data_IF_019167123067
#
_entry.id   IF_019167123067
#
_cell.length_a   1.000
_cell.length_b   1.000
_cell.length_c   1.000
_cell.angle_alpha   90.00
_cell.angle_beta   90.00
_cell.angle_gamma   90.00
#
_symmetry.space_group_name_H-M   'P 1'
#
loop_
_entity.id
_entity.type
_entity.pdbx_description
1 polymer ?
#
# COMPACT_ATOMS: atom_id res chain seq x y z
N UNK A 1 -13.15 -17.71 2.23
CA UNK A 1 -12.62 -17.05 1.27
C UNK A 1 -12.31 -17.30 0.26
N UNK A 2 -12.40 -16.19 -0.37
CA UNK A 2 -12.56 -16.50 -2.34
C UNK A 2 -11.94 -15.02 -2.85
N UNK A 3 -10.85 -15.79 -3.63
CA UNK A 3 -9.97 -14.31 -4.47
C UNK A 3 -10.18 -14.08 -6.32
N UNK A 4 -10.78 -13.49 -6.39
CA UNK A 4 -10.85 -13.12 -7.74
C UNK A 4 -9.79 -12.39 -8.63
N UNK A 5 -9.72 -13.14 -9.31
CA UNK A 5 -8.34 -11.94 -10.30
C UNK A 5 -9.14 -11.94 -11.57
N UNK A 6 -9.06 -9.85 -11.63
CA UNK A 6 -9.75 -9.56 -12.90
C UNK A 6 -8.37 -9.30 -13.94
N UNK A 7 -8.32 -9.71 -15.33
CA UNK A 7 -7.14 -9.60 -16.00
C UNK A 7 -7.90 -8.33 -17.27
N UNK A 8 -7.16 -7.83 -18.22
CA UNK A 8 -7.23 -7.20 -19.30
C UNK A 8 -5.96 -5.99 -19.50
N UNK A 9 -5.93 -5.85 -20.69
CA UNK A 9 -5.37 -4.69 -20.87
C UNK A 9 -5.00 -3.33 -20.52
N UNK A 10 -4.62 -2.08 -20.68
CA UNK A 10 -4.52 -1.08 -19.85
C UNK A 10 -5.66 -0.66 -20.79
N UNK A 11 -6.67 0.05 -20.10
CA UNK A 11 -7.37 0.73 -20.57
C UNK A 11 -8.45 -0.43 -21.03
N UNK A 12 -8.74 -1.50 -20.43
CA UNK A 12 -9.55 -2.07 -21.00
C UNK A 12 -10.78 -2.33 -19.30
N UNK A 13 -10.89 -1.22 -18.70
CA UNK A 13 -12.35 -0.69 -17.91
C UNK A 13 -11.80 -1.69 -16.18
N UNK A 14 -10.49 -2.37 -16.19
CA UNK A 14 -10.59 -2.88 -15.13
C UNK A 14 -10.74 -2.10 -13.67
N UNK A 15 -10.56 -1.04 -13.83
CA UNK A 15 -10.31 0.04 -12.75
C UNK A 15 -12.02 0.13 -12.44
N UNK A 16 -12.56 1.08 -13.65
CA UNK A 16 -13.67 0.67 -13.12
C UNK A 16 -14.76 -0.25 -13.15
N UNK A 17 -14.35 -1.56 -12.98
CA UNK A 17 -15.03 -2.38 -13.01
C UNK A 17 -14.98 -2.81 -11.36
N UNK A 18 -13.73 -2.47 -10.83
CA UNK A 18 -13.35 -2.98 -9.45
C UNK A 18 -14.08 -1.52 -8.40
N UNK A 19 -14.14 -0.42 -8.83
CA UNK A 19 -14.63 0.58 -8.15
C UNK A 19 -16.12 0.60 -8.31
N UNK A 20 -16.60 0.13 -9.02
CA UNK A 20 -18.70 0.00 -9.29
C UNK A 20 -18.42 -1.07 -8.29
N UNK A 21 -17.62 -2.55 -8.86
CA UNK A 21 -17.71 -3.66 -7.16
C UNK A 21 -17.80 -3.13 -6.09
N UNK A 22 -16.61 -2.51 -5.54
CA UNK A 22 -16.89 -1.95 -4.04
C UNK A 22 -17.52 -1.04 -3.77
N UNK A 23 -18.21 -0.60 -4.75
CA UNK A 23 -19.17 0.60 -4.24
C UNK A 23 -20.53 -0.28 -3.98
N UNK A 24 -20.84 -1.06 -4.62
CA UNK A 24 -21.97 -1.84 -5.04
C UNK A 24 -21.91 -2.67 -3.35
N UNK A 25 -20.80 -3.60 -3.21
CA UNK A 25 -20.64 -4.08 -1.94
C UNK A 25 -20.75 -3.28 -0.72
N UNK A 26 -20.54 -1.99 -0.62
CA UNK A 26 -20.14 -1.37 0.50
C UNK A 26 -21.63 -0.93 0.41
N UNK A 27 -22.29 -0.62 -0.66
CA UNK A 27 -23.94 -0.07 -0.44
C UNK A 27 -24.59 -1.31 0.35
N UNK A 28 -24.13 -2.44 0.04
CA UNK A 28 -25.12 -3.58 0.24
C UNK A 28 -25.16 -4.24 2.00
N UNK A 29 -23.56 -3.44 2.32
CA UNK A 29 -23.07 -3.91 3.81
C UNK A 29 -22.68 -2.98 3.96
N UNK A 30 -23.09 -1.79 4.65
CA UNK A 30 -22.65 -0.62 5.58
C UNK A 30 -22.12 -0.98 6.58
N UNK A 31 -22.38 -2.39 7.40
CA UNK A 31 -21.58 -2.43 8.84
C UNK A 31 -19.89 -3.02 8.31
N UNK A 32 -19.96 -3.29 7.29
CA UNK A 32 -18.36 -4.11 6.72
C UNK A 32 -17.32 -2.63 6.23
N UNK A 33 -16.41 -2.74 6.88
CA UNK A 33 -15.50 -2.33 6.25
C UNK A 33 -14.42 -3.00 5.06
N UNK A 34 -14.79 -1.70 3.96
CA UNK A 34 -14.13 -2.39 2.48
C UNK A 34 -12.70 -1.31 1.93
N UNK A 35 -11.59 -1.97 2.47
CA UNK A 35 -10.28 -1.71 1.59
C UNK A 35 -9.48 -1.58 0.43
N UNK A 36 -9.56 -0.61 0.06
CA UNK A 36 -8.83 -0.48 -1.44
C UNK A 36 -7.62 -0.10 -1.96
N UNK A 37 -6.45 -0.99 -2.22
CA UNK A 37 -5.00 -0.99 -1.91
C UNK A 37 -4.40 -0.51 -3.23
N UNK A 38 -3.72 0.56 -3.15
CA UNK A 38 -3.32 1.23 -4.13
C UNK A 38 -1.89 1.81 -4.38
N UNK A 39 -0.79 1.80 -5.36
CA UNK A 39 0.26 2.91 -4.81
C UNK A 39 0.00 3.80 -3.94
N UNK A 40 0.79 4.46 -3.30
CA UNK A 40 0.51 5.67 -2.31
C UNK A 40 0.53 6.69 -3.10
N UNK A 41 0.72 6.80 -4.48
CA UNK A 41 0.75 8.04 -5.59
C UNK A 41 -0.43 8.32 -6.30
N UNK A 42 -1.44 7.31 -5.99
CA UNK A 42 -2.92 7.13 -6.90
C UNK A 42 -3.73 7.16 -5.71
N UNK A 43 -3.55 6.94 -4.33
CA UNK A 43 -4.63 7.65 -3.26
C UNK A 43 -5.67 8.09 -3.35
N UNK A 44 -5.43 9.21 -3.99
CA UNK A 44 -5.92 10.67 -4.22
C UNK A 44 -6.88 10.32 -5.30
N UNK A 45 -6.35 10.24 -6.51
CA UNK A 45 -7.16 9.77 -7.53
C UNK A 45 -8.14 8.38 -7.36
N UNK A 46 -7.42 7.30 -7.00
CA UNK A 46 -8.93 6.65 -6.15
C UNK A 46 -9.69 7.14 -5.56
N UNK A 47 -9.58 7.74 -4.36
CA UNK A 47 -10.97 8.17 -3.31
C UNK A 47 -11.52 9.29 -4.41
N UNK A 48 -11.21 10.30 -5.85
CA UNK A 48 -11.68 10.97 -5.92
C UNK A 48 -12.76 10.12 -7.00
N UNK A 49 -12.25 9.44 -7.91
CA UNK A 49 -13.12 8.24 -8.31
C UNK A 49 -14.46 7.47 -7.78
N UNK A 50 -13.52 7.03 -6.77
CA UNK A 50 -15.08 6.22 -5.97
C UNK A 50 -16.24 7.24 -5.09
N UNK A 51 -15.91 8.45 -4.87
CA UNK A 51 -16.74 9.66 -4.57
C UNK A 51 -17.72 9.87 -5.57
N UNK A 52 -17.16 10.41 -6.96
CA UNK A 52 -17.90 10.32 -8.09
C UNK A 52 -18.45 9.45 -8.52
N UNK A 53 -18.13 8.37 -8.40
CA UNK A 53 -19.26 7.23 -8.90
C UNK A 53 -20.29 6.49 -8.16
N UNK A 54 -20.01 7.19 -6.34
CA UNK A 54 -20.88 6.94 -5.32
C UNK A 54 -21.83 7.51 -5.75
N UNK A 55 -23.23 6.85 -5.32
CA UNK A 55 -24.81 7.41 -5.45
C UNK A 55 -24.80 8.76 -4.04
N UNK A 56 -25.06 10.16 -4.03
CA UNK A 56 -24.81 11.08 -3.62
C UNK A 56 -23.16 11.60 -3.25
N UNK A 57 -22.38 11.16 -4.11
CA UNK A 57 -20.91 11.21 -3.74
C UNK A 57 -20.05 11.24 -2.40
N UNK A 58 -20.92 10.41 -1.53
CA UNK A 58 -20.29 10.20 -0.55
C UNK A 58 -19.95 8.33 -0.20
N UNK A 59 -18.77 8.29 0.43
CA UNK A 59 -18.40 6.85 0.48
C UNK A 59 -18.01 7.10 2.12
N UNK A 60 -18.53 6.22 3.00
CA UNK A 60 -18.40 5.59 4.82
C UNK A 60 -17.58 4.85 4.93
N UNK A 61 -17.88 3.69 4.32
CA UNK A 61 -17.16 2.51 4.62
C UNK A 61 -16.32 2.13 3.43
N UNK A 62 -15.49 2.61 3.00
CA UNK A 62 -14.65 2.26 2.18
C UNK A 62 -13.27 3.39 1.70
N UNK A 63 -12.11 2.37 2.59
CA UNK A 63 -11.12 3.17 2.82
C UNK A 63 -9.79 2.95 1.92
N UNK A 64 -9.46 4.25 0.90
CA UNK A 64 -8.00 3.88 0.24
C UNK A 64 -6.95 4.10 0.91
N UNK A 65 -5.88 3.01 0.78
CA UNK A 65 -5.10 2.96 1.26
C UNK A 65 -3.67 2.39 0.63
N UNK A 66 -2.71 2.85 0.70
CA UNK A 66 -1.52 2.06 0.17
C UNK A 66 -1.02 0.93 1.11
N UNK A 67 -0.48 -0.03 0.78
CA UNK A 67 0.56 -0.69 1.47
C UNK A 67 1.04 -0.37 2.97
N UNK A 68 1.86 0.65 2.58
CA UNK A 68 2.47 1.26 4.10
C UNK A 68 1.11 2.02 4.55
N UNK A 69 0.46 2.49 4.66
CA UNK A 69 -0.75 3.07 5.45
C UNK A 69 -1.38 1.60 6.09
N UNK A 70 -1.90 0.69 5.26
CA UNK A 70 -2.16 -0.13 6.01
C UNK A 70 -1.91 -1.03 6.88
N UNK A 71 -0.22 -1.30 6.42
CA UNK A 71 0.45 -1.74 7.45
C UNK A 71 0.82 -1.19 8.52
N UNK A 72 0.90 0.42 8.89
CA UNK A 72 0.46 1.21 10.23
C UNK A 72 -0.47 1.36 10.93
N UNK A 73 -1.95 0.69 9.92
CA UNK A 73 -3.02 0.52 10.79
C UNK A 73 -2.59 -0.85 11.39
N UNK A 74 -2.72 -2.28 11.11
CA UNK A 74 -2.67 -3.33 11.54
C UNK A 74 -1.35 -2.67 12.66
N UNK A 75 -0.57 -2.27 12.60
CA UNK A 75 0.51 -2.08 13.86
C UNK A 75 -0.06 -1.03 15.06
N UNK A 76 -1.04 -0.32 14.65
CA UNK A 76 -1.79 0.24 15.71
C UNK A 76 -2.94 -0.56 15.92
N UNK A 77 -3.65 -1.37 15.67
CA UNK A 77 -4.50 -2.73 15.98
C UNK A 77 -3.98 -3.26 17.02
N UNK A 78 -2.43 -3.42 16.52
CA UNK A 78 -2.02 -4.61 17.48
C UNK A 78 -1.10 -4.13 18.55
N UNK A 79 -1.25 -2.33 18.89
CA UNK A 79 -0.38 -2.00 19.14
C UNK A 79 0.95 -1.93 19.10
N UNK A 80 1.49 -2.17 18.39
CA UNK A 80 2.92 -2.43 17.88
C UNK A 80 3.52 -1.06 17.17
N UNK A 81 4.58 -0.33 18.60
CA UNK A 81 4.72 0.90 18.13
C UNK A 81 6.56 0.76 17.58
N UNK A 82 6.73 0.86 16.64
CA UNK A 82 7.79 0.66 15.68
C UNK A 82 8.60 2.35 15.27
N UNK A 83 9.28 2.53 15.24
CA UNK A 83 9.63 4.20 14.82
C UNK A 83 9.92 3.30 13.00
N UNK A 84 9.65 4.34 12.62
CA UNK A 84 10.07 4.39 10.75
C UNK A 84 11.18 4.65 10.50
N UNK A 85 11.59 4.58 9.46
CA UNK A 85 12.87 4.68 9.06
C UNK A 85 12.86 5.18 7.48
N UNK A 86 12.99 6.61 7.50
CA UNK A 86 13.47 7.72 6.34
C UNK A 86 14.34 6.53 5.03
N UNK A 87 14.24 7.17 4.30
CA UNK A 87 15.04 6.43 2.73
C UNK A 87 16.73 6.81 3.68
N UNK A 88 16.96 7.31 3.71
CA UNK A 88 18.61 7.47 4.51
C UNK A 88 19.10 7.12 5.67
N UNK A 89 18.24 7.05 6.82
CA UNK A 89 18.16 6.22 7.40
C UNK A 89 18.36 4.14 7.31
N UNK A 90 17.67 3.81 6.27
CA UNK A 90 17.48 2.55 6.38
C UNK A 90 18.85 2.20 5.52
N UNK A 91 19.37 3.08 4.72
CA UNK A 91 20.94 2.84 4.21
C UNK A 91 21.80 3.31 4.76
N UNK A 92 21.86 4.02 5.85
CA UNK A 92 23.00 4.20 7.02
C UNK A 92 22.90 2.81 8.24
N UNK A 93 21.81 2.44 8.37
CA UNK A 93 21.32 1.22 8.90
C UNK A 93 22.31 -0.23 8.02
N UNK A 94 21.65 -0.12 6.48
CA UNK A 94 22.26 -1.24 6.11
C UNK A 94 23.57 -1.61 5.75
N UNK A 95 24.11 0.01 5.79
CA UNK A 95 25.82 -0.02 5.56
C UNK A 95 26.37 -0.28 7.03
N UNK A 96 25.85 0.29 8.21
CA UNK A 96 26.17 -0.62 9.52
C UNK A 96 26.39 -1.70 9.45
N UNK A 97 25.41 -2.74 9.30
CA UNK A 97 24.85 -4.09 9.43
C UNK A 97 26.01 -4.83 8.76
N UNK A 98 26.58 -4.36 7.79
CA UNK A 98 27.11 -4.72 6.40
C UNK A 98 28.59 -4.61 6.93
N UNK A 99 28.82 -3.53 7.49
CA UNK A 99 30.46 -3.66 8.61
C UNK A 99 30.76 -4.30 9.34
N UNK A 100 29.45 -4.91 10.20
CA UNK A 100 29.64 -5.81 11.55
C UNK A 100 29.22 -7.04 10.42
N UNK A 101 29.39 -7.45 9.57
CA UNK A 101 28.85 -8.66 8.67
C UNK A 101 29.35 -9.11 7.81
N UNK A 102 30.76 -7.97 7.35
CA UNK A 102 31.28 -8.08 6.24
C UNK A 102 32.18 -9.44 6.03
N UNK A 103 32.44 -10.19 6.84
CA UNK A 103 32.19 -11.76 6.55
C UNK A 103 32.12 -12.26 5.70
N UNK A 104 30.56 -12.35 6.73
CA UNK A 104 29.47 -12.94 5.73
C UNK A 104 28.75 -12.49 4.33
N UNK A 105 28.82 -11.01 4.23
CA UNK A 105 27.81 -10.44 3.00
C UNK A 105 28.95 -9.87 2.04
N UNK A 106 30.16 -10.85 1.59
CA UNK A 106 31.20 -10.33 0.48
C UNK A 106 30.79 -9.31 -0.64
N UNK A 107 29.34 -10.63 -1.27
CA UNK A 107 28.96 -10.06 -2.53
C UNK A 107 28.34 -8.55 -2.22
N UNK A 108 28.21 -8.27 -1.12
CA UNK A 108 26.98 -6.87 -1.25
C UNK A 108 28.23 -5.33 -0.27
N UNK A 109 29.29 -6.15 0.32
CA UNK A 109 30.25 -5.11 0.68
C UNK A 109 30.65 -3.83 -0.08
N UNK A 110 31.05 -3.95 -1.50
CA UNK A 110 31.77 -3.11 -2.15
C UNK A 110 30.14 -2.38 -2.77
N UNK A 111 29.11 -3.22 -2.71
CA UNK A 111 27.50 -2.92 -3.81
C UNK A 111 27.24 -1.43 -2.94
N UNK A 112 27.20 -1.43 -1.52
CA UNK A 112 26.31 -0.53 -0.20
C UNK A 112 27.36 0.44 -0.26
N UNK A 113 28.48 0.60 -0.41
CA UNK A 113 29.50 1.25 -0.64
C UNK A 113 29.62 2.15 -1.88
N UNK A 114 28.86 1.74 -2.80
CA UNK A 114 28.82 2.66 -4.00
C UNK A 114 27.32 3.29 -4.08
N UNK A 115 26.69 2.54 -3.69
CA UNK A 115 24.81 3.11 -3.65
C UNK A 115 24.56 4.40 -3.21
N UNK A 116 25.77 4.91 -2.37
CA UNK A 116 25.28 6.67 -1.93
C UNK A 116 26.30 7.89 -2.84
N UNK A 117 26.71 7.33 -3.75
CA UNK A 117 27.15 8.41 -4.84
C UNK A 117 26.10 9.01 -5.44
#
# INVERSE_FOLDING_TARGET
MALQLIYGNSGSGKSTYIYEKVIQMAQADRRRNFYVIVPEQFTMQAQRELVQRSQNHVIVNIDVVSFERLAYRIFDELGIQNTVMEETGKSLVLRKIAEEKGKDLTVLRGKIGRAHV
#
